data_IF_951841309466
#
_entry.id   IF_951841309466
#
_cell.length_a   1.000
_cell.length_b   1.000
_cell.length_c   1.000
_cell.angle_alpha   90.00
_cell.angle_beta   90.00
_cell.angle_gamma   90.00
#
_symmetry.space_group_name_H-M   'P 1'
#
loop_
_entity.id
_entity.type
_entity.pdbx_description
1 polymer ?
#
# COMPACT_ATOMS: atom_id res chain seq x y z
N UNK A 1 -21.53 -7.08 17.94
CA UNK A 1 -20.78 -6.46 16.66
C UNK A 1 -19.34 -7.38 17.09
N UNK A 2 -18.88 -7.71 15.81
CA UNK A 2 -17.88 -8.62 16.09
C UNK A 2 -16.30 -7.53 15.81
N UNK A 3 -15.81 -7.71 17.22
CA UNK A 3 -14.51 -6.89 16.81
C UNK A 3 -13.16 -8.11 16.42
N UNK A 4 -13.11 -7.58 15.05
CA UNK A 4 -11.84 -7.63 14.86
C UNK A 4 -11.05 -7.83 14.72
N UNK A 5 -10.14 -8.65 15.23
CA UNK A 5 -8.77 -7.87 16.03
C UNK A 5 -7.69 -7.43 15.38
N UNK A 6 -7.69 -7.34 14.08
CA UNK A 6 -6.86 -6.54 12.80
C UNK A 6 -7.86 -5.81 11.81
N UNK A 7 -7.04 -4.62 11.87
CA UNK A 7 -7.47 -3.26 11.03
C UNK A 7 -8.21 -3.79 9.59
N UNK A 8 -9.23 -3.60 9.41
CA UNK A 8 -9.41 -3.08 8.18
C UNK A 8 -9.02 -2.28 6.88
N UNK A 9 -9.24 -2.53 5.74
CA UNK A 9 -8.85 -1.68 4.73
C UNK A 9 -9.18 -0.37 4.71
N UNK A 10 -10.07 0.08 5.33
CA UNK A 10 -10.64 1.74 5.14
C UNK A 10 -9.82 2.35 6.23
N UNK A 11 -9.97 1.20 7.37
CA UNK A 11 -9.19 2.02 8.25
C UNK A 11 -7.43 2.46 8.03
N UNK A 12 -7.01 1.33 7.68
CA UNK A 12 -5.50 1.15 7.23
C UNK A 12 -5.65 2.37 6.14
N UNK A 13 -6.38 2.87 5.28
CA UNK A 13 -6.27 3.55 4.46
C UNK A 13 -6.35 5.37 5.21
N UNK A 14 -7.31 5.47 6.63
CA UNK A 14 -7.15 6.52 7.40
C UNK A 14 -6.32 6.74 8.08
N UNK A 15 -5.61 5.78 8.43
CA UNK A 15 -4.07 5.51 9.13
C UNK A 15 -3.46 6.16 8.55
N UNK A 16 -2.72 5.99 7.35
CA UNK A 16 -2.01 6.56 6.51
C UNK A 16 -2.25 7.64 6.15
N UNK A 17 -3.61 8.25 5.66
CA UNK A 17 -3.72 9.59 5.53
C UNK A 17 -3.44 10.33 6.62
N UNK A 18 -4.05 10.12 8.29
CA UNK A 18 -3.31 10.97 9.23
C UNK A 18 -1.91 10.76 9.14
N UNK A 19 -0.87 10.31 8.87
CA UNK A 19 0.61 10.02 9.43
C UNK A 19 0.83 10.74 8.03
N UNK A 20 0.43 10.67 7.29
CA UNK A 20 1.04 11.37 5.77
C UNK A 20 0.45 12.95 5.88
N UNK A 21 -0.24 13.46 6.79
CA UNK A 21 -0.93 14.76 6.93
C UNK A 21 0.03 15.55 7.79
N UNK A 22 0.06 14.37 8.96
CA UNK A 22 1.19 15.10 10.22
C UNK A 22 2.81 15.19 9.22
N UNK A 23 3.22 14.54 8.34
CA UNK A 23 4.34 15.14 7.22
C UNK A 23 4.07 16.07 6.54
N UNK A 24 3.18 15.80 6.03
CA UNK A 24 3.10 17.19 5.12
C UNK A 24 2.63 18.40 5.25
N UNK A 25 1.96 18.54 6.41
CA UNK A 25 1.46 20.07 6.72
C UNK A 25 1.45 20.49 7.91
N UNK A 26 1.08 18.96 9.15
CA UNK A 26 1.07 19.28 10.33
C UNK A 26 2.44 20.22 10.95
N UNK A 27 2.10 20.43 12.26
CA UNK A 27 3.41 21.08 12.72
C UNK A 27 4.56 20.33 13.13
N UNK A 28 5.70 20.42 12.74
CA UNK A 28 6.60 19.42 12.46
C UNK A 28 6.76 18.83 13.93
N UNK A 29 6.50 19.30 14.88
CA UNK A 29 6.48 19.06 16.47
C UNK A 29 5.39 18.16 16.78
N UNK A 30 4.16 17.72 16.01
CA UNK A 30 3.49 16.73 15.83
C UNK A 30 3.62 15.34 15.62
N UNK A 31 4.91 15.29 14.63
CA UNK A 31 4.77 14.16 13.86
C UNK A 31 6.83 13.47 14.81
N UNK A 32 7.23 14.68 15.21
CA UNK A 32 8.96 14.43 15.67
C UNK A 32 8.42 14.47 17.24
N UNK A 33 7.64 15.20 17.82
CA UNK A 33 7.46 14.62 19.46
C UNK A 33 7.36 13.49 20.11
N UNK A 34 6.45 12.42 19.10
CA UNK A 34 6.42 10.78 19.42
C UNK A 34 7.94 10.65 19.10
N UNK A 35 8.51 9.40 19.80
CA UNK A 35 10.12 8.61 19.52
C UNK A 35 9.22 7.07 18.55
N UNK A 36 7.92 7.17 18.37
CA UNK A 36 6.97 5.92 17.74
C UNK A 36 6.54 5.92 16.77
N UNK A 37 6.47 7.56 16.56
CA UNK A 37 5.87 7.84 14.74
C UNK A 37 6.43 7.09 13.89
N UNK A 38 7.88 7.49 13.94
CA UNK A 38 8.41 6.62 12.76
C UNK A 38 8.04 5.20 12.49
N UNK A 39 7.82 3.90 13.68
CA UNK A 39 7.44 2.56 13.97
C UNK A 39 6.15 2.63 13.39
N UNK A 40 5.63 3.29 13.95
CA UNK A 40 3.31 3.54 13.66
C UNK A 40 3.60 3.70 12.65
N UNK A 41 4.25 4.39 11.30
CA UNK A 41 4.28 4.73 9.81
C UNK A 41 5.00 3.31 9.39
N UNK A 42 6.00 3.19 9.63
CA UNK A 42 6.27 2.08 8.85
C UNK A 42 5.20 1.08 9.52
N UNK A 43 4.71 0.86 10.31
CA UNK A 43 3.84 -0.82 10.70
C UNK A 43 2.54 -0.39 9.88
N UNK A 44 2.37 1.07 9.20
CA UNK A 44 0.54 0.86 8.61
C UNK A 44 1.14 0.87 7.14
N UNK A 45 2.30 1.03 7.06
CA UNK A 45 2.96 0.53 5.29
C UNK A 45 2.92 -0.56 5.23
N UNK A 46 3.38 -1.18 6.45
CA UNK A 46 3.38 -2.37 6.10
C UNK A 46 2.10 -3.12 6.31
N UNK A 47 1.37 -3.15 6.61
CA UNK A 47 -0.36 -3.65 6.74
C UNK A 47 -0.83 -3.14 5.70
N UNK A 48 -0.70 -1.64 5.09
CA UNK A 48 -1.31 -1.61 3.42
C UNK A 48 -0.64 -2.22 2.55
N UNK A 49 0.74 -2.83 2.68
CA UNK A 49 1.44 -3.76 1.43
C UNK A 49 0.87 -4.84 1.41
N UNK A 50 0.81 -5.51 3.03
CA UNK A 50 -0.01 -7.09 3.17
C UNK A 50 -1.49 -6.85 2.59
N UNK A 51 -2.38 -6.19 2.96
CA UNK A 51 -3.71 -5.70 2.15
C UNK A 51 -3.83 -6.10 0.68
N UNK A 52 -2.73 -5.46 -0.14
CA UNK A 52 -2.59 -5.40 -1.51
C UNK A 52 -2.34 -6.72 -1.92
N UNK A 53 -1.18 -7.25 -1.19
CA UNK A 53 -0.53 -8.96 -1.53
C UNK A 53 -1.63 -9.88 -1.18
N UNK A 54 -2.94 -9.85 -0.53
CA UNK A 54 -3.70 -10.42 -0.24
C UNK A 54 -4.50 -10.24 -1.18
N UNK A 55 -5.04 -9.27 -1.45
CA UNK A 55 -5.76 -9.18 -2.79
C UNK A 55 -5.28 -9.49 -4.23
N UNK A 56 -4.08 -9.41 -4.39
CA UNK A 56 -3.57 -10.30 -5.83
C UNK A 56 -3.09 -11.24 -5.36
N UNK A 57 -2.85 -12.00 -4.22
CA UNK A 57 -3.26 -13.68 -3.59
C UNK A 57 -5.01 -13.99 -4.70
N UNK A 58 -5.65 -12.94 -3.74
CA UNK A 58 -7.35 -13.50 -3.79
C UNK A 58 -7.56 -13.53 -5.27
N UNK A 59 -7.17 -12.37 -6.05
CA UNK A 59 -7.52 -12.84 -7.55
C UNK A 59 -6.93 -13.96 -8.53
N UNK A 60 -5.32 -13.92 -8.11
CA UNK A 60 -4.42 -14.93 -8.62
C UNK A 60 -5.34 -16.54 -8.28
N UNK A 61 -6.03 -16.84 -7.30
CA UNK A 61 -6.18 -17.68 -6.51
C UNK A 61 -7.80 -18.17 -7.05
N UNK A 62 -8.46 -16.70 -7.55
CA UNK A 62 -9.97 -16.86 -8.38
C UNK A 62 -9.29 -17.15 -9.80
N UNK A 63 -8.49 -17.09 -10.22
CA UNK A 63 -8.03 -17.55 -11.56
C UNK A 63 -7.05 -18.78 -11.66
N UNK A 64 -8.15 -19.22 -11.62
CA UNK A 64 -7.74 -21.47 -11.61
C UNK A 64 -8.74 -21.44 -13.24
N UNK A 65 -8.75 -20.29 -13.93
CA UNK A 65 -9.70 -20.20 -15.48
C UNK A 65 -9.38 -19.59 -16.75
N UNK A 66 -8.11 -18.85 -16.55
CA UNK A 66 -7.75 -17.88 -17.83
C UNK A 66 -6.21 -17.97 -17.47
N UNK A 67 -5.76 -18.57 -18.59
CA UNK A 67 -4.20 -18.30 -19.24
C UNK A 67 -4.35 -16.63 -19.34
N UNK A 68 -3.85 -15.63 -18.48
CA UNK A 68 -3.22 -14.14 -19.65
C UNK A 68 -1.79 -14.52 -20.30
N UNK A 69 -1.83 -14.04 -21.48
CA UNK A 69 -1.07 -14.00 -22.46
C UNK A 69 -0.07 -12.40 -21.66
N UNK A 70 0.99 -13.15 -22.26
CA UNK A 70 2.17 -12.54 -21.85
C UNK A 70 1.85 -10.83 -21.85
N UNK A 71 2.05 -10.21 -21.15
CA UNK A 71 2.54 -8.45 -21.24
C UNK A 71 3.69 -8.39 -21.97
N UNK A 72 3.41 -8.52 -23.18
CA UNK A 72 4.80 -8.16 -24.25
C UNK A 72 4.98 -6.68 -23.81
N UNK A 73 6.51 -6.31 -23.27
CA UNK A 73 6.55 -5.08 -22.74
C UNK A 73 6.76 -3.81 -24.28
N UNK A 74 5.73 -2.88 -24.70
CA UNK A 74 6.04 -2.69 -25.78
C UNK A 74 6.67 -1.36 -26.27
N UNK A 75 7.71 -1.21 -24.63
CA UNK A 75 8.62 -0.13 -24.40
C UNK A 75 10.40 -0.17 -24.63
N UNK A 76 10.68 -0.62 -25.41
CA UNK A 76 12.07 -0.99 -25.68
C UNK A 76 12.58 -1.04 -27.51
N UNK A 77 11.97 -0.10 -28.24
CA UNK A 77 11.67 -0.19 -29.97
C UNK A 77 12.02 1.14 -30.88
N UNK A 78 11.87 2.01 -29.39
CA UNK A 78 12.24 3.61 -30.01
C UNK A 78 13.47 4.44 -29.73
N UNK A 79 14.82 3.79 -29.79
CA UNK A 79 16.36 4.26 -30.02
C UNK A 79 16.75 3.99 -30.94
N UNK A 80 16.30 3.57 -32.22
CA UNK A 80 17.33 3.75 -33.46
C UNK A 80 16.86 4.41 -34.66
N UNK A 81 16.76 5.49 -34.67
CA UNK A 81 16.89 6.44 -35.72
C UNK A 81 17.44 7.94 -35.48
N UNK A 82 18.44 8.40 -35.74
CA UNK A 82 18.97 9.36 -35.22
C UNK A 82 20.41 9.27 -35.82
#
# INVERSE_FOLDING_TARGET
MRISNSFSEGEIQVLEFILQTLLRGGTPSMATRNKDFASVYRKVMTMKKRVEEKKTHDKLSSSVGTVAAADVDEDDMHRQAG
#
